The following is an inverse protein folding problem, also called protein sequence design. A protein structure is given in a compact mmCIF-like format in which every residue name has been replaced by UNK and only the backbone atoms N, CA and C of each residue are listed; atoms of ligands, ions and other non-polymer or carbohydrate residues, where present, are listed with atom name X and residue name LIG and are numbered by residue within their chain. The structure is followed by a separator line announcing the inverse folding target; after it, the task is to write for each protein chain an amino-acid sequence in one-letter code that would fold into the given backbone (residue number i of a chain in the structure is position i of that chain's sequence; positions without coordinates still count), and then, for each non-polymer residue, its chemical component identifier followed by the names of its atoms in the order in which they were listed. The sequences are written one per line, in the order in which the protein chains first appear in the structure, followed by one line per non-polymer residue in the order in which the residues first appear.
data_IF_314064897776
#
_entry.id   IF_314064897776
#
_cell.length_a   1.000
_cell.length_b   1.000
_cell.length_c   1.000
_cell.angle_alpha   90.00
_cell.angle_beta   90.00
_cell.angle_gamma   90.00
#
_symmetry.space_group_name_H-M   'P 1'
#
loop_
_entity.id
_entity.type
_entity.pdbx_description
1 polymer ?
#
# COMPACT_ATOMS: atom_id res chain seq x y z
N UNK A 1 18.97 52.84 8.31
CA UNK A 1 19.86 51.23 8.86
C UNK A 1 19.12 50.31 9.36
N UNK A 2 18.38 49.32 8.23
CA UNK A 2 17.40 48.24 9.04
C UNK A 2 18.22 46.96 8.86
N UNK A 3 18.17 46.57 10.04
CA UNK A 3 18.78 45.06 10.04
C UNK A 3 18.34 44.15 9.73
N UNK A 4 18.68 43.24 8.88
CA UNK A 4 18.44 41.92 8.65
C UNK A 4 18.12 41.20 9.65
N UNK A 5 16.75 40.56 9.74
CA UNK A 5 16.76 39.29 10.59
C UNK A 5 16.71 38.24 9.46
N UNK A 6 17.96 37.29 10.53
CA UNK A 6 18.05 36.01 9.69
C UNK A 6 16.94 35.27 9.86
N UNK A 7 16.81 34.93 8.46
CA UNK A 7 15.23 33.87 8.30
C UNK A 7 16.11 32.47 8.58
N UNK A 8 15.02 32.15 10.08
CA UNK A 8 16.11 30.56 10.76
C UNK A 8 15.27 29.69 9.75
N UNK A 9 15.80 29.27 8.95
CA UNK A 9 15.99 27.89 8.09
C UNK A 9 15.61 26.64 8.70
N UNK A 10 14.95 26.37 9.48
CA UNK A 10 14.25 25.53 10.36
C UNK A 10 13.92 24.68 9.75
N UNK A 11 14.22 23.86 8.78
CA UNK A 11 13.38 22.68 8.18
C UNK A 11 12.69 21.66 9.57
N UNK A 12 11.53 21.05 8.92
CA UNK A 12 11.06 20.20 9.35
C UNK A 12 12.00 19.61 10.31
N UNK A 13 11.59 19.83 11.77
CA UNK A 13 12.18 18.64 12.95
C UNK A 13 11.64 17.30 13.10
N UNK A 14 11.87 16.27 12.48
CA UNK A 14 11.49 15.43 12.02
C UNK A 14 11.15 14.65 13.90
N UNK A 15 10.34 13.76 14.29
CA UNK A 15 10.06 12.97 15.83
C UNK A 15 11.03 11.98 15.34
N UNK A 16 11.58 12.01 16.73
CA UNK A 16 12.42 10.63 16.67
C UNK A 16 11.48 9.26 16.01
N UNK A 17 12.32 8.34 15.57
CA UNK A 17 11.81 6.93 15.30
C UNK A 17 11.46 6.35 16.64
N UNK A 18 10.35 5.59 16.39
CA UNK A 18 10.49 5.20 17.89
C UNK A 18 11.12 3.46 17.98
N UNK A 19 11.07 2.74 18.85
CA UNK A 19 11.53 1.55 18.32
C UNK A 19 10.63 0.26 17.45
N UNK A 20 9.67 0.21 17.84
CA UNK A 20 8.55 -0.05 17.14
C UNK A 20 8.46 0.10 15.44
N UNK A 21 8.57 1.48 15.62
CA UNK A 21 8.96 1.85 14.21
C UNK A 21 9.89 1.11 13.36
N UNK A 22 11.03 1.75 14.10
CA UNK A 22 12.08 1.08 13.10
C UNK A 22 12.54 -0.59 12.97
N UNK A 23 11.86 -1.17 14.13
CA UNK A 23 12.20 -2.53 13.90
C UNK A 23 11.04 -2.97 12.73
N UNK A 24 9.43 -2.52 12.92
CA UNK A 24 8.83 -2.94 11.88
C UNK A 24 9.17 -2.72 10.06
N UNK A 25 9.96 -1.43 10.24
CA UNK A 25 10.89 -0.69 8.92
C UNK A 25 11.46 -1.50 8.13
N UNK A 26 12.37 -2.19 9.35
CA UNK A 26 13.68 -3.50 8.99
C UNK A 26 12.79 -4.32 8.49
N UNK A 27 11.87 -5.17 9.01
CA UNK A 27 11.42 -6.60 8.69
C UNK A 27 10.41 -6.50 7.54
N UNK A 28 9.66 -4.91 7.44
CA UNK A 28 9.02 -5.01 6.37
C UNK A 28 10.07 -4.41 4.80
N UNK A 29 11.47 -4.03 5.00
CA UNK A 29 11.93 -3.79 3.96
C UNK A 29 13.01 -5.14 3.77
N UNK A 30 12.93 -6.37 4.55
CA UNK A 30 13.78 -7.60 4.38
C UNK A 30 12.83 -8.84 3.26
N UNK A 31 13.45 -9.61 2.78
CA UNK A 31 12.92 -10.48 2.34
C UNK A 31 13.61 -11.63 2.34
N UNK A 32 13.28 -12.68 2.84
CA UNK A 32 11.86 -13.14 3.53
C UNK A 32 11.96 -12.42 4.91
N UNK A 33 10.72 -11.86 4.73
CA UNK A 33 10.65 -10.68 6.36
C UNK A 33 10.79 -11.42 7.64
N UNK A 34 12.18 -12.16 7.77
CA UNK A 34 12.71 -12.55 9.17
C UNK A 34 14.12 -11.83 9.14
N UNK A 35 14.32 -11.75 10.19
CA UNK A 35 15.53 -11.44 10.89
C UNK A 35 15.67 -11.83 12.56
N UNK A 36 17.29 -12.67 12.69
CA UNK A 36 17.71 -12.63 13.96
C UNK A 36 17.74 -11.67 14.82
N UNK A 37 17.52 -11.77 16.43
CA UNK A 37 17.65 -10.78 17.61
C UNK A 37 18.53 -9.63 17.43
N UNK A 38 20.13 -10.54 16.93
CA UNK A 38 21.22 -9.96 16.86
C UNK A 38 21.16 -8.94 16.22
N UNK A 39 20.38 -9.03 14.84
CA UNK A 39 20.82 -8.07 13.43
C UNK A 39 19.62 -7.18 13.91
N UNK A 40 18.15 -7.43 13.82
CA UNK A 40 17.18 -6.30 14.58
C UNK A 40 17.86 -5.09 15.54
N UNK A 41 18.26 -5.49 16.87
CA UNK A 41 18.85 -4.76 17.73
C UNK A 41 20.24 -4.70 17.41
N UNK A 42 20.98 -4.59 16.50
CA UNK A 42 22.55 -3.71 15.84
C UNK A 42 22.16 -3.09 14.89
N UNK A 43 20.85 -3.14 14.18
CA UNK A 43 20.47 -2.19 13.12
C UNK A 43 19.36 -1.02 14.05
N UNK A 44 18.72 -1.42 14.92
CA UNK A 44 17.70 -0.04 15.63
C UNK A 44 18.87 0.33 16.31
N UNK A 45 19.61 0.17 16.79
CA UNK A 45 21.27 0.69 17.56
C UNK A 45 21.52 2.22 16.21
N UNK A 46 21.50 1.63 15.50
CA UNK A 46 21.98 2.98 14.07
C UNK A 46 20.85 3.41 14.17
N UNK A 47 19.78 3.90 14.43
CA UNK A 47 18.74 5.15 15.21
C UNK A 47 18.49 5.48 16.89
N UNK A 48 19.32 5.39 17.02
CA UNK A 48 19.70 6.05 18.71
C UNK A 48 18.68 4.80 19.29
N UNK A 49 18.14 3.55 19.01
CA UNK A 49 17.18 2.80 19.64
C UNK A 49 18.12 1.65 20.52
N UNK A 50 18.79 1.87 22.25
CA UNK A 50 19.11 1.13 22.96
C UNK A 50 18.85 -0.25 22.58
N UNK A 51 19.49 -1.43 23.54
CA UNK A 51 20.14 -2.84 22.88
C UNK A 51 18.78 -3.55 23.47
N UNK A 52 18.56 -2.89 24.55
CA UNK A 52 17.42 -3.38 25.73
C UNK A 52 15.99 -2.94 25.54
N UNK A 53 15.81 -1.05 24.91
CA UNK A 53 14.51 -1.26 24.80
C UNK A 53 13.88 -1.89 23.19
N UNK A 54 15.44 -2.34 21.91
CA UNK A 54 14.66 -2.95 20.85
C UNK A 54 14.24 -4.65 21.55
N UNK A 55 14.51 -4.97 22.32
CA UNK A 55 14.41 -5.99 22.82
C UNK A 55 13.15 -6.52 23.19
N UNK A 56 13.08 -5.30 24.55
CA UNK A 56 11.26 -4.89 24.97
C UNK A 56 10.35 -4.48 24.14
N UNK A 57 10.68 -4.28 22.96
CA UNK A 57 9.76 -3.67 21.54
C UNK A 57 9.30 -4.88 21.03
N UNK A 58 10.21 -5.95 20.76
CA UNK A 58 10.03 -6.74 19.88
C UNK A 58 8.95 -7.58 21.05
N UNK A 59 9.33 -7.90 21.94
CA UNK A 59 8.65 -8.81 22.82
C UNK A 59 7.40 -8.28 22.88
N UNK A 60 6.96 -6.74 23.14
CA UNK A 60 5.69 -6.28 23.09
C UNK A 60 4.86 -6.55 21.59
N UNK A 61 5.58 -6.17 20.24
CA UNK A 61 5.48 -6.78 19.52
C UNK A 61 4.53 -8.29 19.05
N UNK A 62 5.74 -9.08 19.49
CA UNK A 62 4.90 -10.68 19.64
C UNK A 62 3.95 -10.65 20.08
N UNK A 63 4.11 -10.07 21.47
CA UNK A 63 2.84 -10.45 22.39
C UNK A 63 1.46 -9.66 21.70
N UNK A 64 1.59 -8.55 20.99
CA UNK A 64 0.36 -7.63 20.06
C UNK A 64 0.00 -8.57 18.86
N UNK A 65 0.75 -9.64 19.18
CA UNK A 65 0.47 -10.37 17.52
C UNK A 65 1.15 -9.87 15.76
N UNK A 66 1.72 -8.16 16.16
CA UNK A 66 2.66 -8.00 15.27
C UNK A 66 3.67 -8.81 14.69
N UNK A 67 4.31 -9.72 15.09
CA UNK A 67 5.61 -10.69 15.02
C UNK A 67 5.36 -11.92 15.56
N UNK A 68 6.01 -13.23 14.86
CA UNK A 68 6.23 -14.47 15.39
C UNK A 68 7.71 -14.81 15.80
N UNK A 69 7.80 -15.16 16.88
CA UNK A 69 8.88 -15.46 17.06
C UNK A 69 9.24 -16.98 16.43
N UNK A 70 10.28 -16.99 15.84
CA UNK A 70 11.85 -18.05 15.21
C UNK A 70 12.20 -18.54 15.87
N UNK A 71 13.01 -19.65 15.70
CA UNK A 71 14.41 -20.06 16.32
C UNK A 71 15.64 -19.17 16.55
N UNK A 72 15.46 -18.35 15.85
CA UNK A 72 17.08 -17.27 15.83
C UNK A 72 16.64 -15.72 16.15
N UNK A 73 15.04 -15.58 16.07
CA UNK A 73 14.96 -14.42 15.79
C UNK A 73 13.21 -13.97 15.36
N UNK A 74 13.04 -13.38 15.00
CA UNK A 74 11.31 -12.98 14.64
C UNK A 74 10.99 -12.43 13.33
N UNK A 75 9.91 -12.88 12.39
CA UNK A 75 9.49 -12.76 11.74
C UNK A 75 7.82 -11.98 11.48
N UNK A 76 7.42 -11.34 10.53
CA UNK A 76 6.20 -10.05 10.31
C UNK A 76 5.37 -11.61 10.64
N UNK A 77 3.77 -11.31 11.17
CA UNK A 77 3.13 -11.78 11.14
C UNK A 77 2.22 -11.89 9.62
N UNK A 78 1.32 -12.69 9.35
CA UNK A 78 0.08 -12.92 7.84
C UNK A 78 -0.36 -12.01 7.56
N UNK A 79 -0.65 -10.80 8.58
CA UNK A 79 -1.41 -9.92 8.13
C UNK A 79 -0.11 -8.90 7.91
N UNK A 80 1.37 -8.88 8.08
CA UNK A 80 1.92 -7.96 8.01
C UNK A 80 2.94 -8.02 6.72
N UNK A 81 2.84 -9.44 6.63
CA UNK A 81 3.79 -10.20 5.26
C UNK A 81 2.74 -9.58 4.11
N UNK A 82 1.35 -9.68 4.52
CA UNK A 82 0.12 -9.06 3.45
C UNK A 82 0.37 -7.59 2.81
N UNK A 83 0.66 -6.71 4.61
CA UNK A 83 0.81 -5.22 3.77
C UNK A 83 2.57 -4.85 3.05
N UNK A 84 3.50 -5.83 3.40
CA UNK A 84 4.81 -5.88 2.92
C UNK A 84 4.37 -5.79 1.34
N UNK A 85 4.04 -7.20 0.71
CA UNK A 85 3.38 -7.76 -0.23
C UNK A 85 2.54 -6.37 -1.06
N UNK A 86 1.31 -6.06 -0.91
CA UNK A 86 1.16 -4.61 -1.42
C UNK A 86 1.68 -3.62 -1.33
N UNK A 87 2.95 -3.26 -0.13
CA UNK A 87 3.32 -2.25 -0.44
C UNK A 87 5.18 -2.50 -1.69
N UNK A 88 5.52 -3.44 -1.76
CA UNK A 88 6.54 -3.85 -3.01
C UNK A 88 5.59 -3.82 -4.24
N UNK A 89 4.11 -4.41 -3.96
CA UNK A 89 3.63 -4.09 -5.47
C UNK A 89 3.34 -3.01 -6.11
N UNK A 90 3.29 -1.58 -4.83
CA UNK A 90 3.05 -0.16 -5.09
C UNK A 90 4.59 0.30 -5.23
N UNK A 91 5.56 -0.07 -5.01
CA UNK A 91 7.32 0.49 -5.17
C UNK A 91 7.66 -0.70 -6.89
N UNK A 92 7.19 -1.99 -7.11
CA UNK A 92 7.17 -2.44 -7.57
C UNK A 92 6.41 -3.23 -9.06
N UNK A 93 5.30 -2.29 -9.41
CA UNK A 93 4.18 -2.71 -10.26
C UNK A 93 4.96 -3.89 -11.36
N UNK A 94 3.81 -5.32 -11.47
CA UNK A 94 4.47 -5.81 -12.42
C UNK A 94 3.39 -5.29 -13.81
N UNK A 95 4.02 -4.34 -14.32
CA UNK A 95 2.94 -3.92 -15.91
C UNK A 95 3.37 -4.80 -16.73
N UNK A 96 2.30 -4.63 -18.05
CA UNK A 96 2.73 -4.48 -19.75
C UNK A 96 2.76 -2.95 -20.02
N UNK A 97 3.16 -2.89 -21.56
CA UNK A 97 2.80 -1.96 -22.48
C UNK A 97 1.52 -2.17 -22.79
N UNK A 98 0.25 -0.84 -22.31
CA UNK A 98 -1.06 -0.66 -22.50
C UNK A 98 -1.05 -0.62 -24.22
N UNK A 99 -1.96 -1.32 -24.68
CA UNK A 99 -2.56 -0.97 -25.97
C UNK A 99 -3.84 -0.80 -26.05
N UNK A 100 -4.42 -0.23 -24.89
CA UNK A 100 -5.60 0.50 -25.39
C UNK A 100 -6.84 -0.33 -24.74
N UNK A 101 -6.45 -1.42 -24.17
CA UNK A 101 -7.60 -2.12 -23.93
C UNK A 101 -7.75 -1.96 -22.07
N UNK A 102 -8.73 -2.16 -21.58
CA UNK A 102 -9.36 -2.00 -20.32
C UNK A 102 -10.25 -2.69 -19.67
N UNK A 103 -9.42 -3.49 -18.51
CA UNK A 103 -10.28 -4.38 -17.65
C UNK A 103 -11.52 -3.97 -17.09
N UNK A 104 -12.47 -5.04 -17.08
CA UNK A 104 -14.30 -4.08 -17.47
C UNK A 104 -14.47 -5.57 -16.39
N UNK A 105 -14.88 -4.87 -15.02
CA UNK A 105 -15.87 -5.84 -14.12
C UNK A 105 -17.44 -5.28 -13.73
N UNK A 106 -18.29 -5.88 -14.38
CA UNK A 106 -19.38 -5.81 -14.14
C UNK A 106 -20.24 -6.54 -13.04
N UNK A 107 -20.80 -6.44 -11.73
CA UNK A 107 -21.24 -6.63 -10.78
C UNK A 107 -22.57 -7.44 -10.96
N UNK A 108 -22.86 -8.34 -10.62
CA UNK A 108 -23.89 -9.28 -11.55
C UNK A 108 -24.80 -9.95 -10.01
N UNK A 109 -24.24 -10.04 -9.16
CA UNK A 109 -24.80 -10.31 -7.45
C UNK A 109 -25.84 -9.05 -7.33
N UNK A 110 -26.91 -9.52 -7.07
CA UNK A 110 -28.91 -8.93 -6.59
C UNK A 110 -28.51 -9.20 -4.98
N UNK A 111 -29.13 -8.55 -4.45
CA UNK A 111 -29.37 -8.60 -2.80
C UNK A 111 -28.57 -8.33 -2.16
N UNK A 112 -27.61 -7.56 -1.98
CA UNK A 112 -26.44 -7.56 -1.32
C UNK A 112 -27.00 -6.26 -0.23
N UNK A 113 -26.25 -6.64 0.53
CA UNK A 113 -26.64 -5.29 1.55
C UNK A 113 -25.78 -4.27 1.66
N UNK A 114 -25.82 -2.89 2.38
CA UNK A 114 -24.79 -2.16 2.14
C UNK A 114 -23.84 -1.93 2.77
N UNK A 115 -23.26 -3.40 3.78
CA UNK A 115 -22.00 -3.54 4.55
C UNK A 115 -21.53 -4.20 3.01
N UNK A 116 -21.72 -4.90 2.42
CA UNK A 116 -21.37 -5.95 1.62
C UNK A 116 -21.00 -5.34 0.45
N UNK A 117 -21.98 -4.33 0.25
CA UNK A 117 -21.57 -3.72 -0.90
C UNK A 117 -20.23 -2.61 -0.90
N UNK A 118 -20.11 -2.03 0.05
CA UNK A 118 -18.94 -1.10 0.69
C UNK A 118 -17.84 -2.17 0.98
N UNK A 119 -18.01 -3.33 1.45
CA UNK A 119 -16.57 -4.28 1.34
C UNK A 119 -16.19 -4.85 0.08
N UNK A 120 -16.82 -4.87 -1.29
CA UNK A 120 -16.99 -4.72 -2.75
C UNK A 120 -16.44 -3.94 -3.19
N UNK A 121 -16.90 -2.45 -2.72
CA UNK A 121 -16.32 -1.47 -3.34
C UNK A 121 -14.71 -1.32 -2.48
N UNK A 122 -14.45 -1.73 -1.62
CA UNK A 122 -13.12 -1.64 -0.87
C UNK A 122 -12.32 -2.36 -1.94
N UNK A 123 -12.77 -3.43 -2.09
CA UNK A 123 -12.12 -4.87 -2.64
C UNK A 123 -11.21 -4.00 -3.53
N UNK A 124 -12.79 -4.24 -4.67
CA UNK A 124 -12.63 -3.17 -5.88
C UNK A 124 -11.09 -2.12 -6.38
N UNK A 125 -11.52 -1.13 -5.42
CA UNK A 125 -10.58 -0.25 -5.17
C UNK A 125 -9.12 -0.52 -5.09
N UNK A 126 -8.87 -1.39 -4.10
CA UNK A 126 -7.97 -2.35 -3.69
C UNK A 126 -7.15 -3.16 -4.99
N UNK A 127 -7.89 -3.27 -6.03
CA UNK A 127 -7.77 -4.03 -6.67
C UNK A 127 -7.43 -2.63 -8.32
N UNK A 128 -7.04 -1.82 -8.23
CA UNK A 128 -6.93 -0.69 -9.06
C UNK A 128 -8.36 -0.13 -9.54
N UNK A 129 -8.78 -0.86 -9.59
CA UNK A 129 -10.23 -0.54 -10.36
C UNK A 129 -11.27 1.13 -10.00
N UNK A 130 -11.81 1.45 -10.79
CA UNK A 130 -12.84 2.90 -10.21
C UNK A 130 -14.27 2.97 -11.21
N UNK A 131 -14.77 2.78 -10.32
CA UNK A 131 -16.27 2.77 -10.77
C UNK A 131 -16.51 3.97 -11.62
N UNK A 132 -17.37 3.40 -12.90
CA UNK A 132 -17.53 4.31 -13.93
C UNK A 132 -19.44 4.61 -13.21
N UNK A 133 -19.42 3.96 -13.41
CA UNK A 133 -21.40 3.71 -12.61
C UNK A 133 -21.34 2.57 -11.87
N UNK A 134 -22.53 2.36 -10.82
CA UNK A 134 -23.13 1.81 -10.03
C UNK A 134 -22.93 0.51 -10.88
N UNK A 135 -22.13 -0.51 -10.16
CA UNK A 135 -21.82 -2.16 -10.72
C UNK A 135 -20.84 -1.94 -12.02
N UNK A 136 -20.65 -1.11 -12.58
CA UNK A 136 -19.53 -1.37 -13.20
C UNK A 136 -18.23 -0.39 -13.18
N UNK A 137 -16.87 -1.57 -13.48
CA UNK A 137 -15.68 -1.04 -12.72
C UNK A 137 -14.65 -1.12 -13.86
N UNK A 138 -13.79 -0.18 -13.97
CA UNK A 138 -12.58 -0.75 -14.94
C UNK A 138 -11.71 0.13 -14.36
N UNK A 139 -10.32 -0.33 -15.12
CA UNK A 139 -9.25 -0.29 -15.11
C UNK A 139 -8.39 -0.49 -16.72
N UNK A 140 -6.99 -0.29 -16.87
CA UNK A 140 -6.34 0.03 -17.91
C UNK A 140 -5.78 -1.51 -18.11
N UNK A 141 -6.12 -2.14 -18.92
CA UNK A 141 -5.18 -3.73 -18.88
C UNK A 141 -4.09 -3.80 -18.93
N UNK A 142 -3.13 -3.13 -18.05
CA UNK A 142 -1.61 -2.81 -18.17
C UNK A 142 -0.92 -3.45 -16.89
N UNK A 143 -1.98 -4.33 -15.87
CA UNK A 143 -1.23 -4.66 -14.62
C UNK A 143 -1.17 -6.32 -15.39
N UNK A 144 -0.10 -6.98 -15.24
CA UNK A 144 0.51 -8.35 -15.07
C UNK A 144 0.11 -9.37 -13.73
N UNK A 145 -1.78 -8.74 -13.18
CA UNK A 145 -2.06 -9.58 -12.11
C UNK A 145 -3.30 -9.49 -12.39
N UNK A 146 -3.80 -11.25 -12.51
CA UNK A 146 -5.00 -11.47 -12.57
C UNK A 146 -6.30 -11.14 -11.65
N UNK A 147 -7.04 -11.01 -11.88
CA UNK A 147 -8.23 -10.44 -11.06
C UNK A 147 -8.37 -11.72 -10.23
N UNK A 148 -8.58 -11.67 -8.53
CA UNK A 148 -9.01 -12.65 -7.83
C UNK A 148 -10.19 -13.64 -8.03
N UNK A 149 -10.14 -15.04 -8.66
CA UNK A 149 -10.77 -15.93 -8.64
C UNK A 149 -12.10 -15.77 -7.55
N UNK A 150 -11.98 -15.30 -6.60
CA UNK A 150 -13.00 -15.08 -5.72
C UNK A 150 -14.04 -13.95 -5.92
N UNK A 151 -13.93 -12.88 -7.01
CA UNK A 151 -14.73 -12.15 -7.52
C UNK A 151 -15.81 -12.90 -8.70
N UNK A 152 -15.54 -14.16 -9.25
CA UNK A 152 -16.11 -14.80 -10.39
C UNK A 152 -18.04 -14.67 -9.90
N UNK A 153 -18.33 -14.96 -8.70
CA UNK A 153 -18.82 -15.43 -7.84
C UNK A 153 -19.88 -14.37 -7.26
N UNK A 154 -19.71 -12.73 -7.91
CA UNK A 154 -20.28 -12.01 -7.51
C UNK A 154 -20.44 -10.74 -8.86
N UNK A 155 -19.78 -10.82 -9.86
CA UNK A 155 -18.95 -10.38 -11.27
C UNK A 155 -18.70 -10.92 -12.31
N UNK A 156 -18.61 -10.68 -13.64
CA UNK A 156 -18.30 -11.01 -14.72
C UNK A 156 -17.31 -10.20 -14.72
N UNK A 157 -15.86 -10.90 -15.66
CA UNK A 157 -14.79 -10.00 -16.22
C UNK A 157 -14.54 -9.64 -17.78
N UNK A 158 -14.42 -8.81 -18.22
CA UNK A 158 -14.38 -8.45 -19.91
C UNK A 158 -13.05 -8.05 -19.95
N UNK A 159 -12.83 -7.68 -21.27
CA UNK A 159 -11.85 -7.03 -21.80
C UNK A 159 -12.59 -5.84 -22.70
N UNK A 160 -12.18 -4.65 -22.65
CA UNK A 160 -13.38 -3.42 -23.36
C UNK A 160 -12.36 -2.66 -23.95
N UNK A 161 -13.10 -2.00 -25.41
CA UNK A 161 -12.01 -0.96 -25.36
C UNK A 161 -12.82 -0.08 -25.70
N UNK A 162 -13.11 1.29 -25.26
CA UNK A 162 -13.74 2.28 -25.20
C UNK A 162 -13.69 3.54 -26.82
N UNK A 163 -14.48 3.81 -26.92
CA UNK A 163 -14.76 4.31 -28.00
C UNK A 163 -14.18 5.76 -27.32
N UNK A 164 -14.73 6.12 -26.61
CA UNK A 164 -14.09 7.58 -25.63
C UNK A 164 -12.53 7.60 -25.46
N UNK A 165 -12.01 8.62 -25.57
CA UNK A 165 -10.29 8.71 -25.64
C UNK A 165 -9.99 8.32 -24.10
N UNK A 166 -8.98 7.94 -24.19
CA UNK A 166 -8.58 7.28 -22.98
C UNK A 166 -8.42 8.45 -21.99
N UNK A 167 -7.23 9.12 -22.05
CA UNK A 167 -6.84 10.22 -21.13
C UNK A 167 -8.85 10.75 -20.79
N UNK A 168 -9.78 10.92 -21.76
CA UNK A 168 -11.02 11.55 -21.26
C UNK A 168 -11.58 10.96 -20.04
N UNK A 169 -11.53 8.99 -20.38
CA UNK A 169 -11.81 8.17 -19.29
C UNK A 169 -11.40 8.12 -17.96
N UNK A 170 -10.28 8.48 -18.37
CA UNK A 170 -9.04 8.11 -17.01
C UNK A 170 -9.67 9.47 -16.00
N UNK A 171 -9.38 10.58 -16.52
CA UNK A 171 -9.99 11.84 -16.29
C UNK A 171 -11.14 11.93 -15.30
N UNK A 172 -12.26 10.91 -15.70
CA UNK A 172 -13.50 10.74 -15.09
C UNK A 172 -13.48 9.98 -14.41
N UNK A 173 -12.40 8.68 -14.28
CA UNK A 173 -12.76 7.53 -13.34
C UNK A 173 -11.55 8.14 -11.91
N UNK A 174 -10.37 9.00 -12.52
CA UNK A 174 -9.14 9.13 -10.71
C UNK A 174 -9.58 10.65 -10.67
N UNK A 175 -9.21 11.20 -9.45
CA UNK A 175 -9.13 12.79 -9.75
C UNK A 175 -7.13 12.99 -9.93
N UNK A 176 -7.07 12.87 -11.13
CA UNK A 176 -5.33 12.69 -11.82
C UNK A 176 -4.76 14.18 -11.28
N UNK A 177 -5.45 15.83 -11.83
CA UNK A 177 -5.23 17.03 -11.02
C UNK A 177 -5.07 16.69 -9.51
N UNK A 178 -5.68 16.14 -9.09
CA UNK A 178 -5.43 16.80 -7.48
C UNK A 178 -4.23 15.69 -7.17
N UNK A 179 -4.36 14.75 -7.40
CA UNK A 179 -2.82 13.48 -7.22
C UNK A 179 -1.58 14.26 -7.70
N UNK A 180 -1.53 14.86 -9.03
CA UNK A 180 -0.42 15.53 -9.35
C UNK A 180 0.09 16.59 -8.59
N UNK A 181 -0.83 17.21 -8.21
CA UNK A 181 -0.69 18.55 -6.76
C UNK A 181 -0.23 18.47 -5.89
N UNK A 182 -0.64 16.84 -5.44
CA UNK A 182 -0.19 15.94 -4.01
C UNK A 182 1.32 15.97 -4.16
N UNK A 183 1.62 15.22 -5.37
CA UNK A 183 3.07 14.40 -5.57
C UNK A 183 3.92 15.92 -5.88
N UNK A 184 3.57 16.75 -6.53
CA UNK A 184 4.33 17.80 -6.41
C UNK A 184 4.71 18.61 -5.14
N UNK A 185 3.87 18.09 -4.65
CA UNK A 185 3.88 19.10 -2.91
C UNK A 185 4.81 18.43 -2.08
N UNK A 186 5.08 17.29 -2.34
CA UNK A 186 6.16 16.84 -1.97
C UNK A 186 7.74 16.65 -1.96
N UNK A 187 7.97 16.87 -3.40
CA UNK A 187 9.38 17.20 -3.97
C UNK A 187 9.59 18.49 -3.38
#
# INVERSE_FOLDING_TARGET
MRIDDPVSDAGPVLRPLSARSVLLSLLLGTHPPELPVRELVRHAERFDVGGSTARAALSRMAAAGDLRRTATGYRLSERLVERQRRQDEAVHPRTRAWDGDWEMVVITATGRGPAERAELRTRLTGLRLAELREGVWLRPANLRRPLPVALDAVAQHYTARPERPARELAAALWPLDGWAATSRALL
#
